data_IF_717172957333
#
_entry.id   IF_717172957333
#
_cell.length_a   1.000
_cell.length_b   1.000
_cell.length_c   1.000
_cell.angle_alpha   90.00
_cell.angle_beta   90.00
_cell.angle_gamma   90.00
#
_symmetry.space_group_name_H-M   'P 1'
#
loop_
_entity.id
_entity.type
_entity.pdbx_description
1 polymer ?
#
# COMPACT_ATOMS: atom_id res chain seq x y z
N UNK A 1 -40.29 78.02 -18.80
CA UNK A 1 -38.92 78.84 -17.99
C UNK A 1 -40.01 78.59 -16.92
N UNK A 2 -38.61 77.85 -15.76
CA UNK A 2 -38.25 77.72 -14.89
C UNK A 2 -39.15 76.82 -13.81
N UNK A 3 -38.09 76.45 -12.98
CA UNK A 3 -38.21 74.67 -12.51
C UNK A 3 -38.79 75.74 -10.65
N UNK A 4 -39.38 74.73 -10.31
CA UNK A 4 -38.73 73.93 -8.63
C UNK A 4 -39.46 73.15 -7.89
N UNK A 5 -39.17 71.92 -8.16
CA UNK A 5 -38.22 71.49 -6.60
C UNK A 5 -39.23 71.31 -5.53
N UNK A 6 -39.61 70.55 -4.52
CA UNK A 6 -38.80 69.79 -3.31
C UNK A 6 -39.91 68.82 -3.19
N UNK A 7 -39.44 67.70 -2.73
CA UNK A 7 -39.47 66.30 -2.22
C UNK A 7 -40.17 65.78 -1.11
N UNK A 8 -40.06 64.76 -0.08
CA UNK A 8 -41.11 63.96 0.00
C UNK A 8 -41.74 63.63 1.61
N UNK A 9 -42.95 63.09 2.31
CA UNK A 9 -43.03 62.23 3.44
C UNK A 9 -43.23 61.28 2.92
N UNK A 10 -43.05 60.46 4.25
CA UNK A 10 -43.36 58.80 4.21
C UNK A 10 -44.68 58.65 4.68
N UNK A 11 -45.16 57.86 4.10
CA UNK A 11 -46.19 56.71 4.75
C UNK A 11 -45.95 55.64 5.60
N UNK A 12 -46.11 55.17 6.70
CA UNK A 12 -45.77 54.03 7.36
C UNK A 12 -47.01 53.34 7.34
N UNK A 13 -46.77 52.05 6.60
CA UNK A 13 -47.06 50.67 7.12
C UNK A 13 -47.27 49.64 7.61
N UNK A 14 -47.78 49.66 8.94
CA UNK A 14 -47.74 48.38 9.86
C UNK A 14 -47.65 46.61 8.72
N UNK A 15 -47.42 45.89 8.73
CA UNK A 15 -47.79 44.16 8.18
C UNK A 15 -47.78 43.43 9.61
N UNK A 16 -48.77 42.87 9.65
CA UNK A 16 -48.93 41.57 11.10
C UNK A 16 -47.80 40.67 11.37
N UNK A 17 -47.31 40.24 11.89
CA UNK A 17 -46.49 39.16 12.29
C UNK A 17 -46.91 38.08 12.34
N UNK A 18 -47.60 37.16 10.76
CA UNK A 18 -47.87 35.72 11.60
C UNK A 18 -46.59 35.02 11.52
N UNK A 19 -46.42 34.66 12.64
CA UNK A 19 -45.44 33.61 13.36
C UNK A 19 -45.65 32.16 12.46
N UNK A 20 -44.75 31.83 11.33
CA UNK A 20 -44.98 30.74 10.48
C UNK A 20 -43.77 29.85 11.73
N UNK A 21 -44.32 28.83 12.07
CA UNK A 21 -43.67 27.55 12.20
C UNK A 21 -42.82 27.59 11.27
N UNK A 22 -41.36 27.15 11.10
CA UNK A 22 -40.75 26.50 10.37
C UNK A 22 -40.76 25.59 10.50
N UNK A 23 -40.40 24.87 9.39
CA UNK A 23 -40.11 23.19 9.97
C UNK A 23 -38.96 22.79 10.60
N UNK A 24 -38.96 22.10 11.86
CA UNK A 24 -37.40 22.14 12.64
C UNK A 24 -36.53 21.38 11.55
N UNK A 25 -35.41 21.83 11.16
CA UNK A 25 -34.93 21.35 10.13
C UNK A 25 -33.92 20.55 11.10
N UNK A 26 -34.29 19.58 11.55
CA UNK A 26 -33.36 18.00 12.61
C UNK A 26 -32.32 17.72 11.40
N UNK A 27 -31.71 18.53 10.76
CA UNK A 27 -30.45 18.31 9.74
C UNK A 27 -29.33 18.19 11.22
N UNK A 28 -29.31 17.00 11.57
CA UNK A 28 -28.13 16.42 12.23
C UNK A 28 -27.07 17.47 11.51
N UNK A 29 -26.26 17.64 12.52
CA UNK A 29 -25.15 18.37 11.71
C UNK A 29 -24.39 17.77 10.93
N UNK A 30 -23.79 17.70 10.10
CA UNK A 30 -22.84 16.64 9.14
C UNK A 30 -21.72 16.53 9.44
N UNK A 31 -21.26 15.34 10.40
CA UNK A 31 -20.12 15.38 10.87
C UNK A 31 -19.09 15.10 9.68
N UNK A 32 -18.27 16.41 9.96
CA UNK A 32 -17.12 17.10 8.62
C UNK A 32 -15.79 15.47 8.76
N UNK A 33 -16.22 15.15 10.06
CA UNK A 33 -15.53 14.17 10.80
C UNK A 33 -15.35 12.83 10.75
N UNK A 34 -15.00 12.17 9.70
CA UNK A 34 -15.15 10.47 9.54
C UNK A 34 -14.22 9.59 10.53
N UNK A 35 -15.13 9.11 11.06
CA UNK A 35 -14.17 8.50 12.31
C UNK A 35 -14.81 6.91 12.15
N UNK A 36 -13.99 6.09 13.10
CA UNK A 36 -14.84 4.36 12.91
C UNK A 36 -13.83 3.60 12.01
N UNK A 37 -14.07 1.68 11.66
CA UNK A 37 -13.66 1.20 11.27
C UNK A 37 -15.00 0.89 10.31
N UNK A 38 -14.21 0.42 9.02
CA UNK A 38 -14.83 -0.06 7.47
C UNK A 38 -14.80 -1.33 7.02
N UNK A 39 -15.36 -2.33 6.90
CA UNK A 39 -14.86 -3.19 5.76
C UNK A 39 -15.30 -2.78 4.56
N UNK A 40 -13.80 -3.13 3.71
CA UNK A 40 -13.74 -2.64 1.93
C UNK A 40 -14.28 -4.17 1.29
N UNK A 41 -15.43 -3.83 0.97
CA UNK A 41 -15.73 -4.88 -0.40
C UNK A 41 -15.21 -3.95 -1.52
N UNK A 42 -15.05 -4.89 -2.58
CA UNK A 42 -14.17 -4.80 -3.63
C UNK A 42 -14.97 -5.91 -4.95
N UNK A 43 -15.71 -5.40 -6.01
CA UNK A 43 -16.02 -6.23 -7.32
C UNK A 43 -15.03 -6.38 -7.55
N UNK A 44 -15.40 -6.69 -9.35
CA UNK A 44 -14.26 -7.06 -10.22
C UNK A 44 -13.94 -5.69 -11.19
N UNK A 45 -12.74 -5.84 -11.45
CA UNK A 45 -12.07 -4.61 -12.62
C UNK A 45 -12.49 -4.84 -13.78
N UNK A 46 -13.21 -3.25 -13.99
CA UNK A 46 -13.28 -3.40 -15.64
C UNK A 46 -12.71 -2.00 -16.28
N UNK A 47 -12.35 -2.63 -17.59
CA UNK A 47 -11.97 -1.27 -18.43
C UNK A 47 -12.60 0.22 -18.79
N UNK A 48 -12.48 1.07 -18.14
CA UNK A 48 -12.97 2.40 -18.53
C UNK A 48 -12.37 2.89 -19.91
N UNK A 49 -13.03 2.90 -21.36
CA UNK A 49 -13.05 2.92 -22.60
C UNK A 49 -12.85 4.35 -22.77
N UNK A 50 -11.99 5.04 -22.76
CA UNK A 50 -11.66 6.19 -23.57
C UNK A 50 -11.16 6.22 -25.01
N UNK A 51 -12.27 7.43 -25.72
CA UNK A 51 -11.96 7.42 -27.15
C UNK A 51 -10.66 7.98 -27.17
N UNK A 52 -10.39 7.53 -27.86
CA UNK A 52 -8.23 7.56 -28.68
C UNK A 52 -7.47 6.38 -27.88
N UNK A 53 -7.64 5.79 -26.93
CA UNK A 53 -6.86 4.66 -26.12
C UNK A 53 -7.04 3.59 -26.22
N UNK A 54 -6.34 2.45 -26.66
CA UNK A 54 -6.43 1.15 -27.10
C UNK A 54 -6.41 0.23 -25.12
N UNK A 55 -7.63 -0.43 -24.94
CA UNK A 55 -8.01 -1.27 -24.03
C UNK A 55 -6.13 -2.13 -23.50
N UNK A 56 -6.10 -1.57 -22.79
CA UNK A 56 -4.49 -2.45 -22.00
C UNK A 56 -5.33 -3.01 -21.03
N UNK A 57 -4.52 -4.40 -20.29
CA UNK A 57 -4.76 -5.13 -19.63
C UNK A 57 -5.52 -4.68 -18.29
N UNK A 58 -6.57 -5.59 -17.84
CA UNK A 58 -7.11 -5.33 -16.17
C UNK A 58 -6.19 -5.62 -15.22
N UNK A 59 -6.11 -4.72 -14.46
CA UNK A 59 -5.09 -5.44 -12.75
C UNK A 59 -5.70 -6.98 -12.76
N UNK A 60 -4.45 -7.63 -12.61
CA UNK A 60 -4.39 -9.00 -12.32
C UNK A 60 -3.90 -9.40 -11.04
N UNK A 61 -3.63 -11.05 -10.98
CA UNK A 61 -2.81 -11.46 -10.20
C UNK A 61 -1.53 -10.56 -10.06
N UNK A 62 -1.31 -10.13 -9.18
CA UNK A 62 0.14 -9.13 -8.91
C UNK A 62 0.10 -7.92 -8.92
N UNK A 63 -0.90 -6.99 -8.97
CA UNK A 63 -0.79 -5.30 -9.14
C UNK A 63 -1.64 -5.04 -7.95
N UNK A 64 -0.79 -5.44 -6.73
CA UNK A 64 -0.90 -5.06 -5.37
C UNK A 64 -0.89 -3.42 -5.30
N UNK A 65 -0.36 -2.73 -6.11
CA UNK A 65 -0.33 -1.16 -5.88
C UNK A 65 -1.94 -0.52 -6.35
N UNK A 66 -2.62 -1.76 -6.93
CA UNK A 66 -3.99 -1.31 -7.02
C UNK A 66 -5.13 -1.91 -6.26
N UNK A 67 -4.47 -2.75 -5.07
CA UNK A 67 -5.40 -3.26 -4.29
C UNK A 67 -5.73 -2.13 -2.51
N UNK A 68 -6.84 -2.28 -2.15
CA UNK A 68 -7.04 -1.36 -1.23
C UNK A 68 -7.25 -2.65 -0.12
N UNK A 69 -6.96 -1.94 1.21
CA UNK A 69 -7.04 -2.89 2.33
C UNK A 69 -8.41 -3.74 2.20
N UNK A 70 -8.50 -4.51 2.92
CA UNK A 70 -10.12 -5.42 3.54
C UNK A 70 -10.52 -4.38 4.68
N UNK A 71 -9.79 -3.73 5.25
CA UNK A 71 -10.74 -3.10 6.59
C UNK A 71 -9.54 -1.47 6.56
N UNK A 72 -10.21 -0.72 6.83
CA UNK A 72 -9.79 0.78 7.05
C UNK A 72 -10.04 1.14 8.25
N UNK A 73 -9.72 2.05 8.64
CA UNK A 73 -10.06 2.77 10.10
C UNK A 73 -9.73 3.79 10.03
N UNK A 74 -10.32 5.60 10.03
CA UNK A 74 -10.76 6.89 9.95
C UNK A 74 -10.25 7.48 10.98
N UNK A 75 -8.90 8.27 11.63
CA UNK A 75 -8.25 8.28 12.71
C UNK A 75 -8.12 9.72 13.06
N UNK A 76 -9.50 10.91 12.33
CA UNK A 76 -9.54 11.72 12.50
C UNK A 76 -8.84 12.61 11.30
N UNK A 77 -9.02 13.78 11.77
CA UNK A 77 -7.51 14.92 10.42
C UNK A 77 -6.45 14.58 10.67
N UNK A 78 -6.23 14.46 9.54
CA UNK A 78 -4.60 14.42 8.76
C UNK A 78 -3.72 15.68 8.99
N UNK A 79 -2.33 15.19 9.73
CA UNK A 79 -1.75 16.38 10.35
C UNK A 79 -0.94 17.39 9.09
N UNK A 80 -1.81 17.45 7.89
CA UNK A 80 -0.65 18.06 7.02
C UNK A 80 -2.49 19.10 6.65
N UNK A 81 -3.46 18.49 6.20
CA UNK A 81 -4.88 18.90 5.78
C UNK A 81 -5.76 19.09 6.59
N UNK A 82 -6.61 19.91 6.73
CA UNK A 82 -7.50 20.03 7.46
C UNK A 82 -8.75 19.09 6.98
N UNK A 83 -8.65 19.33 6.29
CA UNK A 83 -9.92 18.25 5.48
C UNK A 83 -9.98 16.99 5.16
N UNK A 84 -8.64 16.16 5.02
CA UNK A 84 -8.08 15.26 4.66
C UNK A 84 -7.97 14.03 6.13
N UNK A 85 -8.81 13.50 6.09
CA UNK A 85 -8.82 12.59 7.66
C UNK A 85 -7.97 11.39 6.98
N UNK A 86 -7.00 10.73 7.96
CA UNK A 86 -6.30 10.07 8.10
C UNK A 86 -7.01 8.13 7.91
N UNK A 87 -6.41 7.70 6.82
CA UNK A 87 -6.68 6.00 6.83
C UNK A 87 -5.44 5.65 7.19
N UNK A 88 -5.46 4.32 8.43
CA UNK A 88 -5.30 3.50 9.03
C UNK A 88 -5.39 2.24 8.67
N UNK A 89 -4.61 1.30 8.72
CA UNK A 89 -4.73 0.07 8.17
C UNK A 89 -4.93 -0.53 9.38
N UNK A 90 -6.29 -1.22 9.88
CA UNK A 90 -6.48 -2.05 12.03
C UNK A 90 -5.16 -2.91 11.95
N UNK A 91 -4.86 -3.34 13.30
CA UNK A 91 -3.78 -4.33 13.28
C UNK A 91 -4.44 -5.75 12.79
N UNK A 92 -4.04 -6.81 12.41
CA UNK A 92 -4.22 -8.06 11.74
C UNK A 92 -4.79 -7.73 10.18
N UNK A 93 -5.09 -6.95 10.13
CA UNK A 93 -5.91 -7.07 8.95
C UNK A 93 -4.51 -7.02 7.85
N UNK A 94 -5.29 -7.46 6.55
CA UNK A 94 -3.70 -7.00 5.21
C UNK A 94 -3.34 -5.23 4.75
N UNK A 95 -2.12 -5.02 4.99
CA UNK A 95 -1.55 -4.04 4.73
C UNK A 95 -2.03 -3.70 4.06
N UNK A 96 -1.62 -2.25 3.99
CA UNK A 96 -1.97 -1.53 2.23
C UNK A 96 -0.19 -1.20 1.79
N UNK A 97 -0.17 -1.44 0.43
CA UNK A 97 1.35 -0.94 -0.22
C UNK A 97 1.40 0.53 -0.49
N UNK A 98 0.62 1.01 -0.04
CA UNK A 98 0.64 2.71 -0.50
C UNK A 98 0.84 3.57 0.89
N UNK A 99 2.31 3.99 0.21
CA UNK A 99 2.93 5.43 1.14
C UNK A 99 2.06 6.31 1.61
N UNK A 100 0.88 6.63 0.82
CA UNK A 100 0.30 7.80 0.52
C UNK A 100 -1.45 7.27 1.07
N UNK A 101 -2.29 7.57 2.00
CA UNK A 101 -3.39 7.27 1.93
C UNK A 101 -4.22 8.14 2.74
N UNK A 102 -5.41 8.36 2.70
CA UNK A 102 -6.26 9.22 2.83
C UNK A 102 -7.50 9.48 2.32
N UNK A 103 -8.46 10.66 3.10
CA UNK A 103 -9.82 10.17 2.88
C UNK A 103 -10.24 12.22 2.84
N UNK A 104 -11.37 12.12 2.22
CA UNK A 104 -12.03 13.80 2.39
C UNK A 104 -13.09 13.68 2.06
N UNK A 105 -14.31 14.38 2.86
CA UNK A 105 -15.76 14.43 2.12
C UNK A 105 -15.66 16.05 1.64
N UNK A 106 -16.63 15.32 -0.09
CA UNK A 106 -16.63 16.27 -0.57
C UNK A 106 -18.02 16.87 -1.30
N UNK A 107 -18.79 17.69 0.06
CA UNK A 107 -19.68 17.52 -0.61
C UNK A 107 -20.65 16.50 -0.09
N UNK A 108 -21.96 16.04 -0.74
CA UNK A 108 -22.05 14.21 -0.45
C UNK A 108 -21.32 13.57 -0.87
N UNK A 109 -19.93 13.77 -0.87
CA UNK A 109 -19.18 12.72 -1.04
C UNK A 109 -18.03 12.51 -0.82
N UNK A 110 -17.73 10.92 -0.39
CA UNK A 110 -16.15 10.76 0.11
C UNK A 110 -15.55 10.38 -0.94
N UNK A 111 -14.20 10.81 -0.83
CA UNK A 111 -13.28 10.62 -1.07
C UNK A 111 -11.70 9.92 -0.82
N UNK A 112 -11.56 8.82 -1.42
CA UNK A 112 -10.55 7.72 -0.74
C UNK A 112 -9.56 7.99 -1.74
N UNK A 113 -8.36 8.10 -1.15
CA UNK A 113 -7.25 8.00 -2.33
C UNK A 113 -5.85 6.98 -1.51
N UNK A 114 -5.29 6.00 -2.27
CA UNK A 114 -4.54 5.22 -1.80
C UNK A 114 -3.43 5.44 -3.07
N UNK A 115 -2.17 5.29 -2.62
CA UNK A 115 -1.13 5.77 -3.77
C UNK A 115 -0.05 5.95 -3.26
N UNK A 116 1.10 4.82 -4.22
CA UNK A 116 2.88 5.14 -4.35
C UNK A 116 3.59 6.23 -4.82
N UNK A 117 2.58 7.43 -4.75
CA UNK A 117 3.27 8.52 -5.65
C UNK A 117 3.17 8.37 -7.26
N UNK A 118 3.45 7.17 -7.48
CA UNK A 118 3.36 6.87 -8.82
C UNK A 118 2.00 6.18 -9.58
N UNK A 119 1.14 5.18 -8.84
CA UNK A 119 0.07 4.80 -8.96
C UNK A 119 -0.24 4.24 -7.70
N UNK A 120 -1.66 3.76 -8.24
CA UNK A 120 -2.75 3.72 -6.95
C UNK A 120 -4.15 3.84 -7.38
N UNK A 121 -4.61 3.90 -6.40
CA UNK A 121 -6.44 3.93 -6.51
C UNK A 121 -7.12 4.89 -5.89
N UNK A 122 -8.00 5.71 -6.72
CA UNK A 122 -8.67 6.95 -6.09
C UNK A 122 -10.26 6.40 -6.09
N UNK A 123 -11.17 6.65 -5.43
CA UNK A 123 -12.66 6.18 -5.08
C UNK A 123 -13.02 7.24 -4.74
N UNK A 124 -14.49 7.62 -5.72
CA UNK A 124 -15.26 8.31 -5.30
C UNK A 124 -16.93 7.68 -4.73
N UNK A 125 -17.47 7.91 -3.58
CA UNK A 125 -18.15 6.85 -2.75
C UNK A 125 -19.30 7.97 -2.12
N UNK A 126 -20.68 7.57 -2.15
CA UNK A 126 -21.95 8.20 -2.03
C UNK A 126 -22.16 7.63 -1.06
N UNK A 127 -22.94 8.07 -0.34
CA UNK A 127 -23.63 7.57 1.15
C UNK A 127 -24.82 6.77 0.37
N UNK A 128 -24.69 5.29 1.04
CA UNK A 128 -25.39 4.06 0.74
C UNK A 128 -25.78 3.10 2.09
N UNK A 129 -26.83 3.39 2.43
CA UNK A 129 -27.51 2.02 3.60
C UNK A 129 -26.43 3.32 5.03
N UNK A 130 -25.65 2.55 5.88
CA UNK A 130 -25.27 2.80 6.73
C UNK A 130 -23.24 2.68 6.50
N UNK A 131 -23.50 3.13 5.15
CA UNK A 131 -22.18 3.13 4.74
C UNK A 131 -21.96 3.57 3.37
N UNK A 132 -20.88 3.39 2.61
CA UNK A 132 -20.43 4.20 1.79
C UNK A 132 -20.13 3.13 0.28
N UNK A 133 -20.78 3.62 -0.85
CA UNK A 133 -20.67 2.95 -2.09
C UNK A 133 -20.55 3.77 -3.42
N UNK A 134 -19.27 3.23 -4.36
CA UNK A 134 -18.84 3.85 -5.26
C UNK A 134 -18.23 3.26 -6.39
N UNK A 135 -17.37 4.01 -6.89
CA UNK A 135 -16.14 3.63 -7.96
C UNK A 135 -14.70 3.80 -7.50
N UNK A 136 -14.25 2.85 -7.68
CA UNK A 136 -12.79 2.86 -7.64
C UNK A 136 -12.21 2.86 -8.58
N UNK A 137 -11.07 3.53 -9.19
CA UNK A 137 -10.31 3.62 -10.28
C UNK A 137 -8.88 3.85 -9.98
N UNK A 138 -8.25 3.67 -11.17
CA UNK A 138 -6.65 3.26 -10.86
C UNK A 138 -6.33 4.80 -11.51
N UNK A 139 -5.04 5.06 -11.03
CA UNK A 139 -4.57 6.37 -11.02
C UNK A 139 -3.03 5.64 -11.20
N UNK A 140 -2.12 6.32 -12.54
CA UNK A 140 -0.80 6.55 -12.91
C UNK A 140 -0.29 7.50 -12.85
N UNK A 141 0.90 8.08 -12.86
CA UNK A 141 1.56 9.63 -13.52
C UNK A 141 2.21 9.66 -15.02
N UNK A 142 2.13 8.23 -15.50
CA UNK A 142 2.21 8.30 -16.60
C UNK A 142 1.18 8.83 -18.04
N UNK A 143 0.97 9.91 -18.34
CA UNK A 143 0.09 10.54 -19.53
C UNK A 143 0.15 9.96 -21.28
N UNK A 144 -0.37 9.86 -21.89
CA UNK A 144 -1.76 9.33 -21.34
C UNK A 144 -2.14 7.83 -20.70
N UNK A 145 -3.18 7.69 -19.77
CA UNK A 145 -3.10 6.56 -19.21
C UNK A 145 -4.64 5.69 -19.24
N UNK A 146 -4.77 4.67 -19.63
CA UNK A 146 -5.61 3.65 -19.31
C UNK A 146 -6.68 4.00 -17.60
N UNK A 147 -8.06 3.93 -17.98
CA UNK A 147 -8.67 3.97 -16.36
C UNK A 147 -8.81 2.64 -16.37
N UNK A 148 -8.62 1.85 -15.34
CA UNK A 148 -9.43 0.31 -14.67
C UNK A 148 -10.92 1.06 -13.58
N UNK A 149 -11.80 0.87 -13.34
CA UNK A 149 -12.68 0.58 -12.64
C UNK A 149 -13.25 -0.62 -12.05
N UNK A 150 -13.75 -0.53 -11.12
CA UNK A 150 -14.27 -1.41 -9.92
C UNK A 150 -15.17 -0.66 -8.71
N UNK A 151 -16.16 -1.76 -8.71
CA UNK A 151 -17.35 -1.26 -7.44
C UNK A 151 -16.79 -1.19 -6.10
N UNK A 152 -17.27 -0.14 -5.20
CA UNK A 152 -16.08 -0.73 -4.09
C UNK A 152 -17.55 -0.27 -2.97
N UNK A 153 -17.43 -0.74 -1.74
CA UNK A 153 -17.97 -0.63 -1.02
C UNK A 153 -17.35 -0.44 0.58
N UNK A 154 -18.10 -0.22 1.73
CA UNK A 154 -17.49 0.78 2.76
C UNK A 154 -18.39 0.38 3.84
N UNK A 155 -18.22 -0.59 4.24
CA UNK A 155 -19.49 -1.15 5.45
C UNK A 155 -19.26 -0.65 6.83
N UNK A 156 -19.48 -0.20 7.89
CA UNK A 156 -19.06 0.09 9.41
C UNK A 156 -19.25 -0.95 10.14
N UNK A 157 -18.14 -1.31 10.78
CA UNK A 157 -18.08 -1.92 11.75
C UNK A 157 -17.37 -1.26 13.22
N UNK A 158 -18.18 -2.38 13.96
CA UNK A 158 -17.14 -2.49 15.09
C UNK A 158 -15.61 -2.74 15.19
N UNK A 159 -14.41 -1.49 15.55
CA UNK A 159 -12.54 -1.78 15.42
C UNK A 159 -12.36 -2.58 16.30
N UNK A 160 -13.63 -3.65 16.90
CA UNK A 160 -12.75 -4.57 18.01
C UNK A 160 -12.97 -5.97 17.30
N UNK A 161 -13.76 -6.05 16.17
CA UNK A 161 -14.34 -6.77 15.49
C UNK A 161 -13.04 -7.28 14.73
N UNK A 162 -12.84 -9.12 14.20
CA UNK A 162 -11.67 -9.59 13.69
C UNK A 162 -12.02 -8.62 12.03
N UNK A 163 -11.02 -8.53 11.23
CA UNK A 163 -11.03 -8.45 9.75
C UNK A 163 -11.67 -9.24 9.07
N UNK A 164 -12.21 -8.98 7.94
CA UNK A 164 -12.78 -9.86 6.97
C UNK A 164 -11.66 -10.85 6.58
N UNK A 165 -11.02 -10.22 6.45
CA UNK A 165 -9.27 -11.46 5.76
C UNK A 165 -8.23 -11.15 6.68
N UNK A 166 -8.05 -12.29 7.46
CA UNK A 166 -7.08 -12.01 8.51
C UNK A 166 -5.39 -11.71 7.42
N UNK A 167 -4.83 -11.34 7.97
CA UNK A 167 -2.94 -11.26 7.34
C UNK A 167 -2.76 -12.79 7.23
N UNK A 168 -3.36 -13.78 8.35
CA UNK A 168 -2.95 -15.16 8.16
C UNK A 168 -3.96 -16.01 6.67
N UNK A 169 -4.43 -15.38 6.62
CA UNK A 169 -4.91 -16.20 5.16
C UNK A 169 -3.84 -16.22 4.09
N UNK A 170 -3.24 -15.00 3.72
CA UNK A 170 -1.90 -14.63 2.99
C UNK A 170 -1.63 -16.30 2.74
N UNK A 171 -0.85 -16.22 1.49
CA UNK A 171 0.15 -17.60 1.10
C UNK A 171 1.26 -17.16 2.40
N UNK A 172 1.93 -18.55 2.60
CA UNK A 172 2.46 -18.66 3.94
C UNK A 172 3.80 -17.94 3.19
N UNK A 173 4.23 -16.91 3.28
CA UNK A 173 6.06 -16.36 3.02
C UNK A 173 6.52 -16.03 4.61
N UNK A 174 7.47 -16.76 4.93
CA UNK A 174 8.03 -16.34 5.91
C UNK A 174 9.02 -15.22 6.23
N UNK A 175 8.55 -14.10 6.72
CA UNK A 175 9.57 -13.17 7.14
C UNK A 175 10.79 -13.20 7.97
N UNK A 176 10.88 -14.44 8.28
CA UNK A 176 12.25 -14.57 9.43
C UNK A 176 12.82 -15.35 8.28
N UNK A 177 14.70 -15.79 9.10
CA UNK A 177 15.32 -16.35 8.68
C UNK A 177 16.08 -16.67 9.86
N UNK A 178 16.07 -17.87 10.09
CA UNK A 178 16.69 -18.80 11.12
C UNK A 178 18.37 -19.47 10.67
N UNK A 179 19.44 -18.85 11.53
CA UNK A 179 20.36 -19.30 11.49
C UNK A 179 20.27 -20.65 12.50
N UNK A 180 21.60 -21.58 11.92
CA UNK A 180 21.84 -22.70 12.77
C UNK A 180 22.47 -22.47 14.43
N UNK A 181 22.27 -21.31 15.01
CA UNK A 181 23.09 -20.89 15.96
C UNK A 181 21.91 -20.78 17.55
N UNK A 182 20.81 -20.33 16.06
CA UNK A 182 19.51 -19.95 16.80
C UNK A 182 19.71 -18.20 16.92
N UNK A 183 20.04 -17.43 16.27
CA UNK A 183 20.22 -16.25 15.74
C UNK A 183 18.61 -16.09 14.72
N UNK A 184 18.25 -14.90 14.43
CA UNK A 184 17.04 -14.75 13.82
C UNK A 184 17.02 -13.64 13.09
N UNK A 185 16.80 -12.92 11.93
CA UNK A 185 16.49 -11.79 11.84
C UNK A 185 14.78 -11.81 10.91
N UNK A 186 14.30 -10.70 11.46
CA UNK A 186 12.66 -10.83 10.28
C UNK A 186 12.59 -9.69 9.96
N UNK A 187 11.68 -9.47 8.65
CA UNK A 187 11.69 -8.36 7.58
C UNK A 187 10.87 -7.37 8.20
N UNK A 188 10.47 -6.50 8.43
CA UNK A 188 9.27 -5.40 9.13
C UNK A 188 9.65 -5.05 10.38
N UNK A 189 11.02 -5.71 11.11
CA UNK A 189 10.93 -5.62 12.57
C UNK A 189 12.02 -4.73 12.34
N UNK A 190 12.64 -4.25 13.85
CA UNK A 190 13.90 -3.64 14.24
C UNK A 190 15.25 -4.86 14.20
N UNK A 191 15.88 -4.32 13.63
CA UNK A 191 17.25 -5.16 13.81
C UNK A 191 17.68 -5.88 15.42
N UNK A 192 18.01 -6.97 15.43
CA UNK A 192 18.48 -7.20 16.76
C UNK A 192 19.50 -6.72 16.87
N UNK A 193 19.55 -6.53 18.48
CA UNK A 193 21.23 -5.90 19.19
C UNK A 193 22.21 -5.92 18.43
N UNK A 194 22.38 -7.76 17.91
CA UNK A 194 23.45 -8.53 17.35
C UNK A 194 24.20 -7.67 15.92
N UNK A 195 22.78 -7.26 15.46
CA UNK A 195 22.93 -6.87 13.91
C UNK A 195 22.91 -5.61 13.72
N UNK A 196 22.48 -5.01 14.80
CA UNK A 196 22.41 -3.40 14.62
C UNK A 196 23.99 -2.81 15.05
N UNK A 197 24.89 -3.72 15.31
CA UNK A 197 26.53 -3.52 15.98
C UNK A 197 27.19 -4.11 14.68
N UNK A 198 26.22 -4.39 13.52
CA UNK A 198 27.10 -4.38 12.40
C UNK A 198 26.57 -3.72 11.50
N UNK A 199 25.52 -2.47 11.54
CA UNK A 199 24.77 -2.09 10.33
C UNK A 199 25.75 -0.54 10.17
N UNK A 200 26.10 -0.15 9.24
CA UNK A 200 26.91 1.05 8.95
C UNK A 200 25.57 2.35 9.70
N UNK A 201 26.53 3.66 8.75
CA UNK A 201 25.29 4.70 9.02
C UNK A 201 24.76 5.01 7.96
N UNK A 202 24.58 4.09 7.03
CA UNK A 202 24.00 4.37 5.74
C UNK A 202 22.70 3.30 5.95
N UNK A 203 23.02 2.15 7.11
CA UNK A 203 21.49 1.16 7.08
C UNK A 203 21.95 0.21 6.71
N UNK A 204 23.26 -0.08 6.05
CA UNK A 204 23.67 -1.62 5.46
C UNK A 204 24.50 -2.35 6.55
N UNK A 205 24.40 -3.49 6.67
CA UNK A 205 25.51 -4.51 7.19
C UNK A 205 25.15 -5.30 6.42
N UNK A 206 26.80 -6.07 6.55
CA UNK A 206 26.96 -7.73 6.20
C UNK A 206 27.43 -8.69 6.61
N UNK A 207 27.13 -9.51 6.65
CA UNK A 207 27.67 -11.25 7.21
C UNK A 207 28.49 -11.98 6.37
N UNK A 208 29.73 -12.48 6.83
CA UNK A 208 30.50 -13.29 5.80
C UNK A 208 30.38 -14.46 6.67
N UNK A 209 30.57 -15.84 6.26
CA UNK A 209 30.97 -16.88 6.91
C UNK A 209 29.44 -17.35 7.63
N UNK A 210 28.33 -17.35 7.22
CA UNK A 210 27.35 -17.01 7.82
C UNK A 210 26.61 -18.66 8.55
N UNK A 211 27.16 -19.53 8.32
CA UNK A 211 26.75 -21.16 8.28
C UNK A 211 25.94 -21.29 7.43
N UNK A 212 25.06 -22.73 8.18
CA UNK A 212 23.78 -23.06 7.90
C UNK A 212 22.28 -22.31 8.04
N UNK A 213 21.54 -22.23 7.04
CA UNK A 213 20.74 -21.47 7.68
C UNK A 213 19.34 -22.75 7.36
N UNK A 214 18.40 -21.83 8.49
CA UNK A 214 17.06 -23.36 8.30
C UNK A 214 16.28 -22.97 7.43
N UNK A 215 15.14 -23.89 6.78
CA UNK A 215 14.19 -23.36 6.03
C UNK A 215 14.40 -23.33 4.51
N UNK A 216 14.18 -22.77 3.67
CA UNK A 216 14.06 -22.52 2.31
C UNK A 216 16.03 -21.95 1.85
N UNK A 217 16.26 -21.41 2.72
CA UNK A 217 17.15 -20.30 2.33
C UNK A 217 18.92 -21.11 2.15
N UNK A 218 18.79 -22.79 2.53
CA UNK A 218 20.13 -23.61 2.71
C UNK A 218 21.56 -22.69 3.17
N UNK A 219 22.46 -22.85 2.59
CA UNK A 219 23.81 -22.10 2.91
C UNK A 219 24.51 -21.23 2.14
N UNK A 220 23.99 -19.72 2.09
CA UNK A 220 24.69 -18.70 1.34
C UNK A 220 26.23 -18.51 1.77
N UNK A 221 27.22 -18.27 0.76
CA UNK A 221 28.24 -17.73 1.18
C UNK A 221 28.72 -16.28 1.93
N UNK A 222 27.59 -15.54 1.65
CA UNK A 222 26.92 -14.15 1.96
C UNK A 222 25.64 -13.59 2.44
N UNK A 223 25.53 -12.78 3.82
CA UNK A 223 23.98 -12.63 3.68
C UNK A 223 24.26 -10.74 4.00
N UNK A 224 23.50 -10.15 2.73
CA UNK A 224 23.60 -8.64 3.31
C UNK A 224 21.69 -7.95 3.97
N UNK A 225 22.02 -7.17 4.59
CA UNK A 225 20.80 -6.38 5.31
C UNK A 225 20.69 -4.96 5.14
N UNK A 226 19.95 -4.77 4.53
CA UNK A 226 19.15 -3.18 4.57
C UNK A 226 18.33 -2.91 5.94
N UNK A 227 18.75 -1.67 6.72
CA UNK A 227 17.75 -1.41 7.86
C UNK A 227 17.28 -0.34 7.17
N UNK A 228 15.94 -0.03 6.72
CA UNK A 228 15.36 1.38 6.10
C UNK A 228 15.04 2.51 7.59
N UNK A 229 16.09 3.28 7.69
CA UNK A 229 16.25 4.26 8.68
C UNK A 229 14.92 5.16 8.81
N UNK A 230 14.71 5.64 7.47
CA UNK A 230 13.49 6.88 7.54
C UNK A 230 12.22 6.12 7.27
N UNK A 231 12.06 4.31 7.32
CA UNK A 231 10.58 4.01 7.55
C UNK A 231 10.85 3.17 9.24
N UNK A 232 11.64 4.11 10.11
CA UNK A 232 11.35 3.70 11.29
C UNK A 232 12.01 2.46 12.11
N UNK A 233 13.37 2.47 11.20
CA UNK A 233 14.40 1.89 11.98
C UNK A 233 14.70 0.58 11.31
N UNK A 234 13.63 -0.32 10.78
CA UNK A 234 13.04 -1.81 10.71
C UNK A 234 14.38 -2.26 9.34
N UNK A 235 14.06 -3.55 9.40
CA UNK A 235 14.90 -4.40 8.55
C UNK A 235 13.88 -4.16 7.22
N UNK A 236 14.67 -3.59 6.55
CA UNK A 236 13.40 -3.33 5.12
C UNK A 236 14.30 -4.54 4.41
N UNK A 237 15.08 -5.09 4.15
CA UNK A 237 15.97 -6.30 3.12
C UNK A 237 16.72 -7.01 4.05
N UNK A 238 16.65 -8.45 3.31
CA UNK A 238 17.76 -9.54 3.55
C UNK A 238 18.19 -10.24 2.06
N UNK A 239 19.33 -9.69 1.78
CA UNK A 239 19.63 -10.62 0.30
C UNK A 239 21.23 -11.80 0.96
N UNK A 240 20.62 -13.36 0.31
CA UNK A 240 21.32 -14.08 0.28
C UNK A 240 22.28 -14.26 -1.38
N UNK A 241 23.94 -14.51 -0.94
CA UNK A 241 24.17 -14.43 -1.97
C UNK A 241 24.84 -15.71 -1.87
N UNK A 242 24.73 -16.66 -2.74
CA UNK A 242 25.04 -18.18 -3.37
C UNK A 242 25.85 -18.20 -4.84
N UNK A 243 27.24 -18.60 -4.60
CA UNK A 243 27.80 -19.33 -5.72
C UNK A 243 27.94 -19.78 -6.66
N UNK A 244 28.18 -19.66 -8.15
CA UNK A 244 27.89 -20.87 -9.16
C UNK A 244 26.39 -20.90 -9.43
N UNK A 245 26.15 -21.34 -11.06
CA UNK A 245 25.41 -21.08 -11.85
C UNK A 245 23.98 -21.71 -11.36
N UNK A 246 24.47 -22.87 -10.87
CA UNK A 246 23.38 -23.95 -10.76
C UNK A 246 22.72 -23.51 -9.43
N UNK A 247 23.14 -23.05 -8.61
CA UNK A 247 22.42 -22.44 -7.26
C UNK A 247 21.03 -21.95 -7.41
N UNK A 248 20.91 -21.21 -8.37
CA UNK A 248 19.35 -21.17 -9.09
C UNK A 248 18.16 -21.67 -9.18
N UNK A 249 18.74 -23.08 -10.46
CA UNK A 249 17.66 -24.54 -10.39
C UNK A 249 17.47 -24.81 -9.10
N UNK A 250 18.56 -24.88 -7.63
CA UNK A 250 17.88 -25.51 -6.58
C UNK A 250 17.22 -25.26 -5.98
N UNK A 251 17.53 -23.44 -5.75
CA UNK A 251 17.08 -22.16 -4.68
C UNK A 251 15.09 -22.49 -5.36
N UNK A 252 15.71 -22.18 -6.65
CA UNK A 252 14.03 -22.09 -7.16
C UNK A 252 12.83 -23.29 -7.27
N UNK A 253 13.94 -24.38 -7.55
CA UNK A 253 13.29 -26.02 -7.19
C UNK A 253 12.23 -26.09 -5.57
N UNK A 254 13.52 -25.88 -4.42
CA UNK A 254 13.63 -25.76 -3.02
C UNK A 254 11.85 -24.59 -2.84
N UNK A 255 12.27 -23.28 -3.40
CA UNK A 255 10.93 -22.48 -2.94
C UNK A 255 9.83 -22.97 -4.09
N UNK A 256 9.52 -23.41 -5.01
CA UNK A 256 8.22 -24.02 -5.63
C UNK A 256 8.22 -25.10 -4.51
N UNK A 257 8.97 -26.17 -4.07
CA UNK A 257 8.18 -27.20 -3.39
C UNK A 257 7.63 -26.16 -2.01
N UNK A 258 7.85 -25.48 -1.52
CA UNK A 258 7.26 -25.21 -0.44
C UNK A 258 5.91 -23.40 -0.54
N UNK A 259 6.29 -22.68 -1.54
CA UNK A 259 5.24 -21.54 -1.76
C UNK A 259 4.59 -22.07 -3.31
N UNK A 260 4.90 -23.11 -4.01
CA UNK A 260 3.92 -23.52 -5.14
C UNK A 260 5.09 -23.19 -6.39
N UNK A 261 3.71 -22.35 -7.53
CA UNK A 261 4.30 -21.73 -8.46
C UNK A 261 4.36 -20.37 -8.39
N UNK A 262 5.43 -19.73 -8.77
CA UNK A 262 6.39 -18.73 -8.57
C UNK A 262 4.88 -17.35 -9.76
N UNK A 263 5.35 -16.43 -9.20
CA UNK A 263 4.04 -15.22 -9.82
C UNK A 263 5.43 -14.65 -11.12
N UNK A 264 4.83 -14.48 -12.68
CA UNK A 264 5.17 -14.55 -14.08
C UNK A 264 5.62 -13.04 -13.86
N UNK A 265 7.39 -13.12 -13.84
CA UNK A 265 8.17 -12.28 -13.70
C UNK A 265 8.31 -11.88 -15.53
N UNK A 266 8.31 -10.75 -16.08
CA UNK A 266 8.65 -9.92 -17.48
C UNK A 266 10.31 -10.85 -18.08
N UNK A 267 11.40 -10.40 -16.80
CA UNK A 267 12.48 -11.03 -16.55
C UNK A 267 13.03 -11.72 -16.78
N UNK A 268 13.73 -12.19 -18.04
CA UNK A 268 14.43 -13.37 -17.82
C UNK A 268 15.55 -13.88 -16.91
N UNK A 269 15.28 -14.71 -16.38
CA UNK A 269 16.54 -15.41 -14.72
C UNK A 269 15.87 -14.45 -13.65
N UNK A 270 14.64 -14.23 -13.56
CA UNK A 270 14.05 -13.61 -12.42
C UNK A 270 12.94 -14.70 -11.78
N UNK A 271 12.97 -14.95 -10.72
CA UNK A 271 11.54 -15.67 -9.92
C UNK A 271 11.29 -14.72 -9.02
N UNK A 272 9.77 -14.78 -8.47
CA UNK A 272 9.30 -13.66 -7.55
C UNK A 272 8.33 -14.44 -6.42
N UNK A 273 8.37 -14.86 -5.59
CA UNK A 273 7.35 -15.35 -4.72
C UNK A 273 6.74 -13.99 -4.24
N UNK A 274 5.61 -13.87 -3.78
CA UNK A 274 5.19 -12.40 -2.95
C UNK A 274 3.78 -13.05 -2.02
N UNK A 275 3.73 -12.26 -1.50
CA UNK A 275 2.15 -11.82 -1.03
C UNK A 275 2.28 -10.38 -0.73
N UNK A 276 1.17 -9.77 0.15
CA UNK A 276 0.96 -8.02 0.28
C UNK A 276 2.24 -7.58 1.71
N UNK A 277 2.81 -8.46 2.53
CA UNK A 277 3.98 -8.25 2.96
C UNK A 277 5.14 -8.28 2.84
N UNK A 278 5.43 -9.75 1.94
CA UNK A 278 6.83 -9.98 1.48
C UNK A 278 7.15 -10.14 0.24
N UNK A 279 8.05 -10.28 -0.11
CA UNK A 279 8.26 -11.06 -1.19
C UNK A 279 9.52 -11.51 -1.48
N UNK A 280 9.78 -12.64 -2.09
CA UNK A 280 11.41 -13.24 -2.52
C UNK A 280 11.80 -13.37 -4.06
N UNK A 281 12.46 -13.09 -3.75
CA UNK A 281 12.92 -12.36 -5.44
C UNK A 281 14.45 -13.39 -5.19
N UNK A 282 14.27 -14.11 -6.31
CA UNK A 282 15.41 -14.92 -6.87
C UNK A 282 15.50 -14.31 -8.31
N UNK A 283 17.23 -14.50 -8.37
CA UNK A 283 17.87 -13.58 -9.52
C UNK A 283 19.33 -14.33 -9.52
N UNK A 284 19.63 -14.17 -10.98
CA UNK A 284 20.54 -14.75 -11.46
C UNK A 284 21.13 -13.58 -11.85
N UNK A 285 22.62 -13.02 -11.28
CA UNK A 285 23.47 -12.43 -11.84
C UNK A 285 24.51 -12.56 -12.49
N UNK A 286 24.48 -11.99 -13.88
CA UNK A 286 25.68 -12.20 -15.13
C UNK A 286 26.77 -11.54 -14.61
N UNK A 287 27.98 -11.42 -15.09
CA UNK A 287 29.18 -10.74 -15.73
C UNK A 287 28.86 -9.03 -16.25
N UNK A 288 27.74 -9.12 -16.78
CA UNK A 288 27.43 -7.85 -17.59
C UNK A 288 26.20 -7.22 -16.78
N UNK A 289 25.26 -7.35 -15.53
CA UNK A 289 24.94 -6.23 -14.85
C UNK A 289 25.35 -5.90 -14.02
N UNK A 290 25.11 -4.26 -14.92
CA UNK A 290 25.62 -2.68 -14.38
C UNK A 290 24.70 -2.75 -12.65
N UNK A 291 25.54 -3.29 -11.90
CA UNK A 291 25.37 -2.83 -9.86
C UNK A 291 26.72 -2.63 -9.75
N UNK A 292 27.04 -2.08 -8.92
CA UNK A 292 27.80 -1.04 -7.49
C UNK A 292 28.93 -2.17 -7.01
N UNK A 293 28.40 -3.44 -7.42
CA UNK A 293 28.84 -4.94 -6.36
C UNK A 293 29.60 -5.59 -7.27
N UNK A 294 29.80 -5.45 -8.84
CA UNK A 294 30.52 -5.92 -9.32
C UNK A 294 32.06 -6.16 -8.73
N UNK A 295 32.52 -6.45 -7.55
CA UNK A 295 33.91 -6.55 -7.52
C UNK A 295 34.31 -8.04 -7.63
N UNK A 296 33.71 -9.06 -8.04
CA UNK A 296 33.71 -10.17 -8.32
C UNK A 296 33.39 -10.41 -9.38
N UNK A 297 33.94 -10.97 -11.08
CA UNK A 297 33.71 -11.54 -12.06
C UNK A 297 33.28 -12.40 -12.08
N UNK A 298 32.45 -13.14 -10.96
CA UNK A 298 31.98 -14.48 -10.85
C UNK A 298 30.36 -14.05 -10.79
N UNK A 299 29.75 -15.61 -11.75
CA UNK A 299 28.20 -15.55 -11.55
C UNK A 299 27.60 -16.23 -10.30
N UNK A 300 27.29 -15.39 -9.54
CA UNK A 300 26.44 -15.49 -8.17
C UNK A 300 24.81 -15.54 -8.63
N UNK A 301 24.47 -16.18 -7.71
CA UNK A 301 22.44 -16.01 -7.26
C UNK A 301 22.30 -15.50 -6.46
N UNK A 302 20.95 -14.40 -6.19
CA UNK A 302 20.84 -13.31 -5.23
C UNK A 302 19.52 -13.76 -4.91
N UNK A 303 19.47 -14.34 -3.96
CA UNK A 303 17.88 -14.76 -3.30
C UNK A 303 17.65 -13.33 -2.15
N UNK A 304 16.58 -12.84 -2.44
CA UNK A 304 15.81 -11.69 -1.31
C UNK A 304 14.75 -11.34 -0.86
N UNK A 305 14.80 -11.79 0.87
CA UNK A 305 13.83 -11.50 1.53
C UNK A 305 13.39 -10.55 1.44
N UNK A 306 12.45 -9.54 1.45
CA UNK A 306 12.02 -8.68 0.94
C UNK A 306 10.15 -7.61 1.93
N UNK A 307 10.17 -6.58 2.35
CA UNK A 307 9.43 -5.98 2.89
C UNK A 307 8.74 -5.54 1.54
N UNK A 308 7.38 -5.99 1.36
CA UNK A 308 6.69 -6.17 0.03
C UNK A 308 6.04 -4.78 0.35
N UNK A 309 6.37 -3.60 1.33
CA UNK A 309 5.61 -2.60 1.75
C UNK A 309 6.88 -1.39 0.82
N UNK A 310 8.06 -2.15 0.63
CA UNK A 310 9.02 -1.16 0.61
C UNK A 310 10.19 -1.84 -0.42
N UNK A 311 9.32 -1.92 -1.91
CA UNK A 311 10.40 -2.85 -2.33
C UNK A 311 11.91 -2.59 -3.29
N UNK A 312 11.61 -1.12 -2.58
CA UNK A 312 12.92 -0.54 -3.54
C UNK A 312 14.18 -0.08 -1.96
N UNK A 313 14.04 -0.41 -1.29
CA UNK A 313 15.07 -0.95 -0.04
C UNK A 313 16.10 -1.65 -0.45
N UNK A 314 15.74 -2.20 -1.67
CA UNK A 314 16.82 -3.65 -1.73
C UNK A 314 17.57 -3.50 -3.00
N UNK A 315 17.63 -2.54 -3.51
CA UNK A 315 18.26 -2.58 -4.67
C UNK A 315 19.86 -1.43 -4.49
#
# INVERSE_FOLDING_TARGET
>A
MRRALVMPVLLVAAAACATREEPSDNTLPLSTELTGCYDVTVGEWVVESYPGLEPGPVPGEGTHIFEIPPRIKFSGPAFRQPSATRIVVPEGALPSVHGFTGAEIIGDSLFLGFSTLFAGVQATLFPSGAGWAGTARTIVDVRPQQVNARPIELTPVSCDSPPPVSIDVMRPLGRSVAFADGRTITVGEPPPEWLEALVDEDGYGELTDVGPMQGVFGTPERITVSVGRDVGGIVACVAFYYPGTDAFGRLEARLREVYGAPDRTPAPGWVTYRNRITSLVLQRWGPNDVSRWQEDDEPYVRLQLRDARWPWFCS
#
